data_IF_387844631592
#
_entry.id   IF_387844631592
#
_cell.length_a   1.000
_cell.length_b   1.000
_cell.length_c   1.000
_cell.angle_alpha   90.00
_cell.angle_beta   90.00
_cell.angle_gamma   90.00
#
_symmetry.space_group_name_H-M   'P 1'
#
loop_
_entity.id
_entity.type
_entity.pdbx_description
1 polymer ?
#
# COMPACT_ATOMS: atom_id res chain seq x y z
N UNK A 1 6.98 12.90 -7.01
CA UNK A 1 6.17 12.15 -6.45
C UNK A 1 5.25 12.07 -7.20
N UNK A 2 4.40 11.72 -7.80
CA UNK A 2 3.64 11.61 -8.06
C UNK A 2 2.53 11.63 -7.81
N UNK A 3 2.06 11.51 -7.97
CA UNK A 3 1.03 11.24 -7.85
C UNK A 3 0.01 12.09 -7.70
N UNK A 4 -0.47 12.45 -8.00
CA UNK A 4 -1.59 12.92 -8.38
C UNK A 4 -2.48 12.34 -7.48
N UNK A 5 -2.41 11.94 -6.47
CA UNK A 5 -3.22 11.34 -6.21
C UNK A 5 -4.33 11.71 -6.01
N UNK A 6 -4.37 12.43 -5.51
CA UNK A 6 -5.85 13.40 -5.30
C UNK A 6 -6.35 13.71 -6.22
N UNK A 7 -5.93 13.38 -6.88
CA UNK A 7 -6.63 12.81 -8.56
C UNK A 7 -7.39 11.83 -8.38
N UNK A 8 -8.01 11.25 -7.71
CA UNK A 8 -8.79 9.81 -7.41
C UNK A 8 -9.18 9.81 -8.88
N UNK A 9 -9.63 10.03 -9.68
CA UNK A 9 -10.38 10.26 -11.24
C UNK A 9 -8.72 9.69 -11.60
N UNK A 10 -7.68 10.08 -11.75
CA UNK A 10 -6.70 9.74 -12.35
C UNK A 10 -6.57 8.40 -11.73
N UNK A 11 -6.14 8.04 -10.95
CA UNK A 11 -6.12 6.68 -10.25
C UNK A 11 -6.92 5.76 -10.80
N UNK A 12 -8.03 6.04 -11.19
CA UNK A 12 -8.87 4.97 -11.34
C UNK A 12 -8.11 4.70 -12.99
N UNK A 13 -8.09 5.93 -13.49
CA UNK A 13 -8.01 5.55 -15.07
C UNK A 13 -6.51 5.00 -15.16
N UNK A 14 -5.39 5.12 -13.97
CA UNK A 14 -4.03 4.32 -14.18
C UNK A 14 -4.63 2.93 -14.07
N UNK A 15 -5.56 2.39 -12.72
CA UNK A 15 -5.85 1.10 -13.00
C UNK A 15 -6.15 0.94 -14.01
N UNK A 16 -7.02 1.41 -14.86
CA UNK A 16 -7.69 0.47 -16.20
C UNK A 16 -6.39 0.24 -16.82
N UNK A 17 -5.53 1.35 -17.39
CA UNK A 17 -4.45 1.06 -18.20
C UNK A 17 -3.43 -0.30 -17.82
N UNK A 18 -3.42 -0.39 -17.02
CA UNK A 18 -2.28 -1.30 -16.17
C UNK A 18 -0.57 -0.39 -15.58
N UNK A 19 -0.14 -1.31 -14.97
CA UNK A 19 1.34 0.07 -15.15
C UNK A 19 1.73 -0.11 -15.90
N UNK A 20 1.51 -0.77 -16.72
CA UNK A 20 2.52 -1.11 -18.05
C UNK A 20 2.61 0.11 -19.30
N UNK A 21 1.31 0.88 -18.99
CA UNK A 21 0.86 1.99 -19.31
C UNK A 21 1.36 3.09 -19.19
N UNK A 22 1.76 3.37 -17.78
CA UNK A 22 2.28 4.27 -16.98
C UNK A 22 3.62 4.25 -16.76
N UNK A 23 4.24 4.57 -17.49
CA UNK A 23 5.79 4.19 -16.91
C UNK A 23 6.02 5.48 -15.79
N UNK A 24 7.02 4.27 -15.35
CA UNK A 24 7.60 5.01 -14.37
C UNK A 24 6.52 4.49 -12.79
N UNK A 25 5.14 3.70 -12.76
CA UNK A 25 4.33 3.66 -11.79
C UNK A 25 4.99 1.80 -11.74
N UNK A 26 4.91 0.94 -10.34
CA UNK A 26 4.69 -0.23 -10.27
C UNK A 26 3.60 -0.73 -9.64
N UNK A 27 3.53 -1.91 -10.17
CA UNK A 27 1.84 -2.17 -9.11
C UNK A 27 2.34 -3.84 -9.13
N UNK A 28 1.43 -3.77 -7.60
CA UNK A 28 2.14 -5.80 -7.57
C UNK A 28 1.07 -6.09 -7.01
N UNK A 29 0.61 -7.09 -6.67
CA UNK A 29 -0.27 -7.75 -5.80
C UNK A 29 0.12 -7.98 -4.63
N UNK A 30 -0.22 -7.73 -3.58
CA UNK A 30 0.05 -8.34 -1.94
C UNK A 30 -0.96 -9.07 -1.40
N UNK A 31 -0.81 -9.79 -0.42
CA UNK A 31 -2.01 -10.62 0.32
C UNK A 31 -2.06 -10.33 1.69
N UNK A 32 -3.08 -9.39 2.11
CA UNK A 32 -3.59 -9.04 3.21
C UNK A 32 -4.17 -10.44 4.13
N UNK A 33 -3.62 -10.43 5.13
CA UNK A 33 -4.17 -11.13 6.17
C UNK A 33 -5.03 -10.87 7.43
N UNK A 34 -6.39 -11.98 8.17
CA UNK A 34 -6.98 -11.50 8.94
C UNK A 34 -5.83 -11.58 9.78
N UNK A 35 -6.29 -11.10 11.06
CA UNK A 35 -5.49 -11.56 12.58
C UNK A 35 -4.63 -12.80 12.62
N UNK A 36 -5.92 -13.84 12.77
CA UNK A 36 -5.30 -14.96 13.13
C UNK A 36 -4.78 -16.00 11.60
N UNK A 37 -4.53 -14.89 10.67
CA UNK A 37 -3.57 -15.33 9.88
C UNK A 37 -4.21 -16.75 8.86
N UNK A 38 -6.38 -17.24 9.15
CA UNK A 38 -6.48 -17.90 8.18
C UNK A 38 -7.22 -17.69 7.36
N UNK A 39 -7.50 -15.90 6.83
CA UNK A 39 -8.20 -15.93 5.91
C UNK A 39 -7.18 -14.60 5.06
N UNK A 40 -7.68 -14.49 4.41
CA UNK A 40 -6.93 -13.69 3.44
C UNK A 40 -7.55 -12.67 1.82
N UNK A 41 -6.74 -11.66 1.55
CA UNK A 41 -7.23 -11.31 0.26
C UNK A 41 -6.12 -10.77 -0.89
N UNK A 42 -5.88 -10.65 -1.57
CA UNK A 42 -4.93 -10.23 -2.69
C UNK A 42 -5.49 -8.79 -3.07
N UNK A 43 -4.69 -7.66 -2.71
CA UNK A 43 -4.89 -6.41 -3.12
C UNK A 43 -3.83 -6.12 -4.23
N UNK A 44 -4.50 -5.17 -5.18
CA UNK A 44 -3.35 -4.73 -6.47
C UNK A 44 -3.04 -3.44 -5.86
N UNK A 45 -1.82 -2.96 -5.94
CA UNK A 45 -1.45 -1.86 -5.04
C UNK A 45 -0.14 -1.14 -5.92
N UNK A 46 -0.18 0.22 -5.62
CA UNK A 46 1.08 1.20 -6.23
C UNK A 46 2.02 1.04 -5.46
N UNK A 47 3.19 0.86 -6.02
CA UNK A 47 4.31 1.15 -5.42
C UNK A 47 5.10 2.09 -4.92
N UNK A 48 4.80 3.00 -3.81
CA UNK A 48 5.04 4.90 -3.99
C UNK A 48 5.71 4.79 -2.38
N UNK A 49 7.56 4.94 -2.70
CA UNK A 49 8.06 4.89 -1.71
C UNK A 49 7.92 6.52 -0.85
N UNK A 50 7.21 7.10 -1.52
CA UNK A 50 7.15 8.09 -0.99
C UNK A 50 5.83 8.22 -0.15
N UNK A 51 5.08 7.49 -0.12
CA UNK A 51 4.30 7.39 0.90
C UNK A 51 4.84 6.72 2.41
N UNK A 52 4.54 7.05 3.44
CA UNK A 52 5.13 6.34 4.57
C UNK A 52 3.79 5.37 5.06
N UNK A 53 3.12 5.25 4.68
CA UNK A 53 1.98 3.65 5.20
C UNK A 53 1.51 3.15 3.67
N UNK A 54 0.91 1.94 3.87
CA UNK A 54 0.22 1.30 3.45
C UNK A 54 -1.17 1.51 3.01
N UNK A 55 -1.83 1.94 1.98
CA UNK A 55 -3.32 2.12 2.37
C UNK A 55 -4.31 0.94 1.11
N UNK A 56 -4.98 0.08 1.99
CA UNK A 56 -5.72 -0.66 1.71
C UNK A 56 -7.36 -0.53 1.80
N UNK A 57 -8.03 -0.80 1.13
CA UNK A 57 -9.53 -0.15 1.11
C UNK A 57 -9.92 -0.63 2.41
N UNK A 58 -10.72 0.17 2.94
CA UNK A 58 -11.19 -0.06 4.15
C UNK A 58 -12.36 -1.62 3.78
N UNK A 59 -13.14 -1.80 2.99
CA UNK A 59 -13.83 -2.76 2.79
C UNK A 59 -12.84 -4.26 2.56
N UNK A 60 -11.92 -3.78 2.05
CA UNK A 60 -11.22 -5.08 2.15
C UNK A 60 -10.33 -5.72 3.88
N UNK A 61 -10.13 -4.65 4.37
CA UNK A 61 -9.92 -4.71 5.81
C UNK A 61 -10.72 -5.43 6.89
N UNK A 62 -12.18 -4.81 6.46
CA UNK A 62 -13.27 -5.05 7.40
C UNK A 62 -13.44 -6.38 6.62
N UNK A 63 -13.80 -7.09 5.63
CA UNK A 63 -13.92 -8.02 4.89
C UNK A 63 -13.06 -9.12 6.26
N UNK A 64 -11.83 -8.65 6.52
CA UNK A 64 -10.91 -9.40 7.52
C UNK A 64 -11.28 -9.61 8.64
N UNK A 65 -12.19 -8.57 9.13
CA UNK A 65 -12.46 -8.59 10.61
C UNK A 65 -11.43 -7.55 11.41
N UNK A 66 -10.64 -6.93 10.54
CA UNK A 66 -9.43 -5.84 10.84
C UNK A 66 -10.03 -4.89 11.54
N UNK A 67 -10.03 -4.44 12.21
CA UNK A 67 -10.31 -2.55 13.12
C UNK A 67 -9.34 -1.92 13.28
N UNK A 68 -9.21 -0.81 13.18
CA UNK A 68 -8.51 0.27 13.73
C UNK A 68 -7.99 0.59 15.10
N UNK A 69 -7.01 1.28 15.12
CA UNK A 69 -6.84 1.40 16.63
C UNK A 69 -6.67 3.05 16.81
N UNK A 70 -6.49 3.40 15.38
CA UNK A 70 -6.10 5.15 15.88
C UNK A 70 -7.12 5.85 14.84
N UNK A 71 -6.72 7.02 14.40
CA UNK A 71 -7.38 8.01 13.59
C UNK A 71 -6.01 9.04 13.32
N UNK A 72 -5.73 9.28 12.29
CA UNK A 72 -4.74 9.78 11.83
C UNK A 72 -4.66 10.83 10.61
N UNK A 73 -4.07 12.13 10.69
CA UNK A 73 -4.12 13.21 10.06
C UNK A 73 -3.50 12.87 8.81
N UNK A 74 -3.86 12.77 7.48
CA UNK A 74 -2.75 12.40 6.30
C UNK A 74 -2.57 13.97 5.15
N UNK A 75 -1.09 14.22 4.97
CA UNK A 75 -1.12 15.47 4.07
C UNK A 75 -1.03 14.62 2.83
N UNK A 76 -1.73 15.28 1.60
CA UNK A 76 -2.05 14.48 0.58
C UNK A 76 -1.35 15.46 -0.39
N UNK A 77 -0.77 15.47 -1.44
CA UNK A 77 -0.64 15.72 -2.75
C UNK A 77 -1.76 16.77 -2.76
N UNK A 78 -1.35 18.09 -3.62
CA UNK A 78 -2.09 19.25 -3.31
C UNK A 78 -2.28 20.12 -2.17
N UNK A 79 -2.00 19.46 -1.60
CA UNK A 79 -1.82 20.45 -0.21
C UNK A 79 -3.28 20.32 1.07
N UNK A 80 -4.00 19.36 0.60
CA UNK A 80 -4.98 19.27 1.43
C UNK A 80 -4.60 18.21 2.59
N UNK A 81 -5.25 17.99 3.60
CA UNK A 81 -4.98 17.40 4.80
C UNK A 81 -6.40 16.02 4.98
N UNK A 82 -6.14 15.56 4.80
CA UNK A 82 -7.21 14.17 5.26
C UNK A 82 -7.00 13.27 6.38
N UNK A 83 -8.56 12.64 7.24
CA UNK A 83 -8.47 11.91 8.14
C UNK A 83 -8.83 10.28 7.63
N UNK A 84 -7.79 9.60 8.60
CA UNK A 84 -7.94 7.98 8.00
C UNK A 84 -7.82 7.12 9.10
N UNK A 85 -8.61 5.93 9.03
CA UNK A 85 -8.52 5.10 10.14
C UNK A 85 -7.23 4.48 9.82
N UNK A 86 -6.52 4.32 10.87
CA UNK A 86 -5.41 3.59 10.89
C UNK A 86 -5.34 2.03 11.85
N UNK A 87 -4.77 1.08 11.40
CA UNK A 87 -4.41 -0.26 12.27
C UNK A 87 -2.91 -1.17 11.69
N UNK A 88 -3.60 -2.23 12.03
CA UNK A 88 -2.26 -2.84 11.76
C UNK A 88 -2.63 -4.27 10.69
N UNK A 89 -2.19 -4.75 9.65
CA UNK A 89 -2.19 -5.70 9.02
C UNK A 89 -1.25 -7.20 8.83
N UNK A 90 -0.89 -8.01 8.21
CA UNK A 90 0.19 -8.88 8.48
C UNK A 90 -0.35 -8.91 6.70
N UNK A 91 0.68 -8.59 5.85
CA UNK A 91 1.12 -8.30 4.39
C UNK A 91 1.90 -9.14 3.75
N UNK A 92 1.96 -9.56 2.63
CA UNK A 92 2.78 -10.77 2.29
C UNK A 92 3.01 -10.20 0.61
N UNK A 93 4.26 -10.28 0.16
CA UNK A 93 4.71 -10.50 -1.45
C UNK A 93 5.65 -10.94 -1.54
N UNK A 94 5.71 -12.22 -2.43
CA UNK A 94 6.86 -13.39 -2.33
C UNK A 94 7.24 -14.00 -1.51
N UNK A 95 8.05 -14.20 -0.75
CA UNK A 95 8.01 -15.46 -0.14
C UNK A 95 8.35 -14.52 1.48
N UNK A 96 7.90 -13.35 1.58
CA UNK A 96 8.22 -12.68 2.96
C UNK A 96 6.56 -12.05 2.96
N UNK A 97 6.58 -12.09 4.80
CA UNK A 97 5.28 -11.83 5.58
C UNK A 97 6.13 -10.59 6.52
N UNK A 98 4.99 -9.50 6.56
CA UNK A 98 5.51 -8.63 8.21
C UNK A 98 3.79 -7.98 8.80
N UNK A 99 4.20 -7.58 9.57
CA UNK A 99 2.61 -6.80 10.40
C UNK A 99 2.96 -5.53 9.66
N UNK A 100 2.48 -5.12 9.75
CA UNK A 100 2.74 -3.41 8.99
C UNK A 100 1.46 -2.09 9.53
N UNK A 101 1.47 -1.01 9.72
CA UNK A 101 0.90 -0.32 9.55
C UNK A 101 -0.13 -0.02 8.57
N UNK A 102 -1.37 0.14 8.23
CA UNK A 102 -1.82 0.00 7.45
C UNK A 102 -2.92 1.53 7.36
N UNK A 103 -3.58 2.01 6.32
CA UNK A 103 -4.44 3.01 6.64
C UNK A 103 -5.70 2.70 6.08
N UNK A 104 -6.84 2.81 6.66
CA UNK A 104 -7.92 2.23 6.37
C UNK A 104 -8.76 3.13 4.77
N UNK A 105 -8.43 2.56 3.48
CA UNK A 105 -8.36 3.90 2.85
C UNK A 105 -9.96 4.18 2.06
N UNK A 106 -10.42 4.87 2.12
CA UNK A 106 -11.86 5.11 1.30
C UNK A 106 -11.98 5.05 -0.12
N UNK A 107 -13.38 4.94 -0.56
CA UNK A 107 -13.18 4.30 -1.92
C UNK A 107 -12.84 5.26 -2.61
N UNK A 108 -12.48 6.23 -2.72
CA UNK A 108 -11.90 6.96 -3.54
C UNK A 108 -10.31 7.34 -3.02
N UNK A 109 -9.57 6.78 -2.59
CA UNK A 109 -8.11 6.24 -2.48
C UNK A 109 -7.59 5.30 -3.01
N UNK A 110 -6.67 5.53 -3.87
CA UNK A 110 -5.94 4.30 -4.78
C UNK A 110 -4.98 3.64 -3.50
N UNK A 111 -5.06 2.50 -3.58
CA UNK A 111 -4.31 1.20 -2.74
C UNK A 111 -2.74 1.16 -3.10
N UNK A 112 -1.83 1.79 -2.10
CA UNK A 112 -0.51 1.64 -2.33
C UNK A 112 0.23 1.07 -1.26
N UNK A 113 1.15 0.54 -1.67
CA UNK A 113 2.53 -0.01 -0.58
C UNK A 113 3.35 0.92 -0.72
N UNK A 114 3.43 1.56 0.46
CA UNK A 114 4.14 2.63 1.56
C UNK A 114 5.51 1.93 1.80
N UNK A 115 6.35 2.92 2.10
CA UNK A 115 7.95 2.92 2.35
C UNK A 115 8.02 1.91 3.95
N UNK A 116 6.93 2.01 4.60
CA UNK A 116 7.29 1.37 5.77
C UNK A 116 7.47 -0.18 5.65
N UNK A 117 6.41 -0.55 5.05
CA UNK A 117 5.61 -2.17 3.84
C UNK A 117 6.98 -2.49 3.18
N UNK A 118 7.70 -1.68 2.71
CA UNK A 118 8.67 -1.73 2.00
C UNK A 118 9.65 -2.32 3.18
N UNK A 119 10.29 -1.33 3.73
CA UNK A 119 11.37 -1.78 4.96
C UNK A 119 10.79 -3.00 5.56
N UNK A 120 9.28 -3.24 5.81
CA UNK A 120 9.83 -4.16 6.76
C UNK A 120 9.02 -5.78 6.06
N UNK A 121 9.32 -5.74 5.07
CA UNK A 121 9.49 -6.91 4.14
C UNK A 121 10.33 -7.23 3.41
N UNK A 122 11.37 -6.22 3.71
CA UNK A 122 13.08 -5.88 3.02
C UNK A 122 12.48 -6.32 1.26
N UNK A 123 12.24 -4.98 1.04
CA UNK A 123 12.13 -5.22 -0.42
C UNK A 123 12.49 -3.49 -0.67
N UNK A 124 13.21 -3.54 -2.34
CA UNK A 124 13.93 -2.44 -2.49
C UNK A 124 13.16 -2.25 -4.08
N UNK A 125 12.99 -0.53 -4.28
CA UNK A 125 12.67 -0.87 -5.89
C UNK A 125 13.60 -0.13 -6.86
N UNK A 126 13.84 -1.36 -7.75
CA UNK A 126 15.20 -0.83 -8.24
C UNK A 126 14.16 0.02 -9.16
N UNK A 127 14.60 1.32 -9.37
CA UNK A 127 14.04 2.36 -10.29
C UNK A 127 14.04 2.11 -11.91
N UNK A 128 14.94 1.14 -12.17
CA UNK A 128 15.80 0.97 -13.67
C UNK A 128 14.56 0.14 -14.42
N UNK A 129 14.55 -1.20 -13.51
CA UNK A 129 13.70 -2.06 -14.07
C UNK A 129 12.18 -2.11 -13.16
N UNK A 130 11.94 -1.01 -12.17
CA UNK A 130 10.81 -0.85 -11.88
C UNK A 130 10.67 -2.08 -11.18
N UNK A 131 10.99 -3.28 -10.65
CA UNK A 131 11.03 -4.48 -9.93
C UNK A 131 11.39 -3.92 -8.70
N UNK A 132 10.42 -4.43 -7.90
CA UNK A 132 10.83 -4.69 -6.77
C UNK A 132 11.99 -5.78 -5.87
N UNK A 133 13.13 -5.65 -5.41
CA UNK A 133 14.41 -6.81 -5.50
C UNK A 133 14.56 -7.08 -3.88
N UNK A 134 14.48 -8.02 -3.28
CA UNK A 134 14.56 -8.02 -1.72
C UNK A 134 16.34 -8.09 -1.45
N UNK A 135 16.13 -7.08 -0.37
CA UNK A 135 17.20 -6.29 0.30
C UNK A 135 17.49 -7.75 1.66
N UNK A 136 18.73 -7.76 2.00
CA UNK A 136 18.64 -8.52 3.40
C UNK A 136 18.34 -7.26 4.49
N UNK A 137 17.63 -7.64 5.19
CA UNK A 137 17.79 -6.73 6.59
C UNK A 137 19.28 -6.63 7.91
N UNK A 138 19.03 -5.59 7.70
CA UNK A 138 20.14 -5.58 8.99
C UNK A 138 19.80 -5.52 10.46
N UNK A 139 20.38 -6.15 11.21
CA UNK A 139 19.98 -6.15 12.41
C UNK A 139 21.01 -6.03 13.50
N UNK A 140 21.27 -5.27 14.11
CA UNK A 140 22.31 -4.93 14.97
C UNK A 140 22.12 -5.05 16.40
#
# INVERSE_FOLDING_TARGET
MFCPRGLGKVNILKRQFSAGRFMGFTYIKIRVYSMDLTRWEDVEVLVDSGALFTSIPRSTLEKLGLKPIARQKFRVYGGGVVERDVGGAAVEYGERRAIVPVVFGEPKDLPVLGATTLESLGYQLDPISKRLKPVELLMM
#
